data_IF_614963538127
#
_entry.id   IF_614963538127
#
_cell.length_a   1.000
_cell.length_b   1.000
_cell.length_c   1.000
_cell.angle_alpha   90.00
_cell.angle_beta   90.00
_cell.angle_gamma   90.00
#
_symmetry.space_group_name_H-M   'P 1'
#
loop_
_entity.id
_entity.type
_entity.pdbx_description
1 polymer ?
#
# COMPACT_ATOMS: atom_id res chain seq x y z
N UNK A 1 7.43 -37.94 26.42
CA UNK A 1 7.11 -36.93 24.95
C UNK A 1 8.72 -36.16 24.78
N UNK A 2 9.41 -36.46 23.81
CA UNK A 2 10.51 -35.26 23.52
C UNK A 2 10.15 -34.06 23.22
N UNK A 3 10.04 -33.25 24.06
CA UNK A 3 9.78 -32.04 23.45
C UNK A 3 10.56 -31.59 22.32
N UNK A 4 10.10 -31.50 21.35
CA UNK A 4 10.49 -30.94 19.73
C UNK A 4 10.61 -29.41 19.66
N UNK A 5 11.98 -29.29 20.00
CA UNK A 5 11.77 -27.60 19.87
C UNK A 5 11.74 -27.17 18.52
N UNK A 6 10.60 -25.99 17.53
CA UNK A 6 10.99 -25.74 16.83
C UNK A 6 12.60 -25.08 15.94
N UNK A 7 13.11 -26.26 14.99
CA UNK A 7 13.99 -25.62 14.68
C UNK A 7 13.60 -24.69 13.00
N UNK A 8 14.95 -23.85 12.91
CA UNK A 8 14.55 -22.86 11.77
C UNK A 8 15.41 -23.93 11.03
N UNK A 9 14.73 -23.63 9.22
CA UNK A 9 14.78 -24.38 8.27
C UNK A 9 15.15 -23.59 6.91
N UNK A 10 15.89 -23.81 6.06
CA UNK A 10 16.21 -22.84 5.39
C UNK A 10 16.87 -23.69 3.68
N UNK A 11 16.67 -23.16 2.56
CA UNK A 11 17.18 -23.66 1.25
C UNK A 11 16.86 -23.08 0.18
N UNK A 12 18.44 -23.07 0.15
CA UNK A 12 19.05 -21.94 -0.84
C UNK A 12 19.91 -22.50 -2.13
N UNK A 13 19.64 -22.01 -3.20
CA UNK A 13 20.11 -22.76 -4.36
C UNK A 13 20.68 -21.24 -4.83
N UNK A 14 22.05 -21.86 -5.50
CA UNK A 14 23.01 -20.34 -6.55
C UNK A 14 22.63 -21.30 -7.94
N UNK A 15 22.33 -20.17 -8.60
CA UNK A 15 22.40 -20.52 -10.26
C UNK A 15 21.81 -22.12 -10.31
N UNK A 16 20.75 -22.16 -9.80
CA UNK A 16 19.77 -23.55 -9.73
C UNK A 16 20.50 -24.67 -8.96
N UNK A 17 21.93 -24.53 -8.19
CA UNK A 17 22.43 -25.98 -7.82
C UNK A 17 21.96 -25.64 -6.32
N UNK A 18 21.62 -26.69 -5.28
CA UNK A 18 21.31 -26.49 -4.50
C UNK A 18 22.47 -26.70 -3.55
N UNK A 19 22.96 -25.47 -2.65
CA UNK A 19 24.44 -25.11 -1.82
C UNK A 19 24.00 -25.09 -0.64
N UNK A 20 22.54 -25.48 0.10
CA UNK A 20 22.21 -25.62 1.58
C UNK A 20 22.69 -26.36 2.25
N UNK A 21 23.46 -27.63 1.98
CA UNK A 21 24.24 -28.12 2.93
C UNK A 21 26.12 -27.65 3.08
N UNK A 22 26.23 -26.98 2.20
CA UNK A 22 27.92 -25.76 2.19
C UNK A 22 27.46 -24.83 2.62
N UNK A 23 26.08 -23.90 2.91
CA UNK A 23 25.64 -22.88 3.44
C UNK A 23 25.55 -22.74 5.29
N UNK A 24 24.85 -24.18 5.37
CA UNK A 24 24.44 -24.46 6.94
C UNK A 24 25.44 -24.17 7.69
N UNK A 25 26.88 -24.57 7.84
CA UNK A 25 27.52 -25.23 8.79
C UNK A 25 28.13 -23.46 8.68
N UNK A 26 28.05 -22.73 8.23
CA UNK A 26 28.47 -21.22 8.05
C UNK A 26 27.63 -20.22 8.21
N UNK A 27 26.27 -20.26 7.85
CA UNK A 27 25.79 -19.24 8.12
C UNK A 27 25.57 -18.85 9.94
N UNK A 28 25.87 -16.76 9.64
CA UNK A 28 25.51 -16.26 10.79
C UNK A 28 24.82 -16.07 10.87
N UNK A 29 24.19 -15.13 9.54
CA UNK A 29 22.17 -14.46 9.80
C UNK A 29 22.08 -14.78 7.90
N UNK A 30 20.65 -14.63 7.89
CA UNK A 30 20.04 -14.68 6.80
C UNK A 30 18.99 -13.56 7.25
N UNK A 31 18.99 -12.59 6.68
CA UNK A 31 17.57 -11.43 6.44
C UNK A 31 17.17 -11.00 5.38
N UNK A 32 15.62 -11.64 5.24
CA UNK A 32 14.59 -11.21 4.26
C UNK A 32 13.74 -9.91 4.52
N UNK A 33 14.38 -8.96 3.80
CA UNK A 33 13.44 -8.00 3.38
C UNK A 33 12.22 -7.84 2.46
N UNK A 34 11.08 -8.19 2.77
CA UNK A 34 10.15 -7.85 1.70
C UNK A 34 9.14 -6.50 1.83
N UNK A 35 8.95 -5.46 0.79
CA UNK A 35 8.02 -4.77 0.62
C UNK A 35 6.99 -4.71 -0.47
N UNK A 36 6.14 -4.18 -0.24
CA UNK A 36 4.75 -4.30 -0.97
C UNK A 36 4.83 -2.67 -2.37
N UNK A 37 6.24 -2.06 -1.55
CA UNK A 37 6.15 -0.35 -2.23
C UNK A 37 7.09 -0.51 -3.35
N UNK A 38 7.52 0.88 -3.31
CA UNK A 38 8.89 1.47 -4.17
C UNK A 38 10.66 0.54 -4.14
N UNK A 39 10.48 0.40 -2.96
CA UNK A 39 11.48 -0.38 -2.52
C UNK A 39 11.71 -2.34 -3.15
N UNK A 40 13.11 -2.35 -3.55
CA UNK A 40 12.81 -4.10 -3.78
C UNK A 40 12.93 -4.81 -2.32
N UNK A 41 12.64 -5.94 -2.76
CA UNK A 41 12.85 -6.85 -1.58
C UNK A 41 14.79 -7.35 -1.45
N UNK A 42 14.65 -7.69 -0.36
CA UNK A 42 16.77 -7.97 -0.72
C UNK A 42 16.72 -9.27 0.49
N UNK A 43 17.75 -9.89 -0.02
CA UNK A 43 18.29 -10.87 1.28
C UNK A 43 19.56 -10.83 1.76
N UNK A 44 20.11 -10.30 2.53
CA UNK A 44 20.98 -10.18 3.42
C UNK A 44 21.56 -11.52 3.98
N UNK A 45 22.97 -12.10 3.69
CA UNK A 45 23.11 -13.47 3.56
C UNK A 45 25.13 -13.26 4.42
N UNK A 46 24.99 -13.33 5.28
CA UNK A 46 26.43 -13.10 6.26
C UNK A 46 26.78 -14.57 6.40
N UNK A 47 28.03 -15.24 6.07
CA UNK A 47 28.97 -16.47 6.11
C UNK A 47 30.07 -16.27 7.00
N UNK A 48 30.31 -17.60 7.96
CA UNK A 48 31.96 -17.45 8.24
C UNK A 48 32.68 -18.00 7.57
N UNK A 49 33.79 -17.41 7.33
CA UNK A 49 35.15 -17.99 6.47
C UNK A 49 35.97 -17.62 7.00
N UNK A 50 35.97 -18.14 8.39
CA UNK A 50 36.99 -18.22 9.39
C UNK A 50 38.29 -19.45 9.27
N UNK A 51 38.01 -20.36 7.91
CA UNK A 51 38.69 -21.02 7.47
C UNK A 51 39.29 -20.84 5.59
N UNK A 52 38.60 -19.70 5.27
CA UNK A 52 38.84 -18.92 4.19
C UNK A 52 38.59 -19.97 2.76
N UNK A 53 37.55 -20.35 2.65
CA UNK A 53 37.14 -21.75 1.93
C UNK A 53 36.34 -21.37 1.16
N UNK A 54 35.16 -20.23 1.13
CA UNK A 54 34.67 -19.58 0.27
C UNK A 54 34.63 -18.83 -0.67
N UNK A 55 34.86 -19.06 -1.85
CA UNK A 55 35.09 -18.32 -3.18
C UNK A 55 33.74 -17.26 -2.95
N UNK A 56 34.27 -16.23 -3.06
CA UNK A 56 33.53 -14.76 -3.19
C UNK A 56 32.74 -15.06 -4.64
N UNK A 57 31.55 -15.04 -4.33
CA UNK A 57 30.38 -14.93 -6.14
C UNK A 57 30.77 -14.17 -6.72
N UNK A 58 30.48 -14.23 -7.71
CA UNK A 58 30.09 -13.09 -8.85
C UNK A 58 29.11 -12.62 -8.60
N UNK A 59 28.89 -10.81 -8.90
CA UNK A 59 28.03 -10.10 -9.20
C UNK A 59 27.03 -10.59 -10.08
N UNK A 60 25.66 -10.76 -10.10
CA UNK A 60 24.69 -11.42 -10.96
C UNK A 60 24.29 -12.33 -10.58
N UNK A 61 24.98 -13.31 -9.88
CA UNK A 61 24.68 -14.62 -9.26
C UNK A 61 23.33 -15.08 -8.77
N UNK A 62 22.61 -15.92 -8.86
CA UNK A 62 20.79 -15.85 -8.91
C UNK A 62 20.89 -16.43 -7.53
N UNK A 63 20.45 -16.33 -6.29
CA UNK A 63 20.23 -17.16 -5.71
C UNK A 63 18.63 -17.15 -5.37
N UNK A 64 18.01 -18.60 -5.23
CA UNK A 64 16.18 -19.25 -4.68
C UNK A 64 16.43 -19.25 -3.04
N UNK A 65 15.81 -18.44 -2.62
CA UNK A 65 15.51 -18.87 -1.07
C UNK A 65 13.91 -19.30 -1.01
N UNK A 66 14.35 -20.23 -0.28
CA UNK A 66 13.32 -20.85 0.85
C UNK A 66 13.76 -20.67 2.50
N UNK A 67 12.62 -20.41 2.79
CA UNK A 67 12.66 -20.32 4.26
C UNK A 67 11.42 -21.08 5.42
N UNK A 68 11.54 -21.62 6.36
CA UNK A 68 10.50 -21.94 7.05
C UNK A 68 10.97 -23.06 8.23
N UNK A 69 10.26 -23.80 9.01
CA UNK A 69 9.85 -24.31 10.34
C UNK A 69 10.50 -25.72 10.17
N UNK A 70 11.62 -26.43 10.16
CA UNK A 70 12.17 -27.83 9.51
C UNK A 70 10.96 -29.22 9.79
N UNK A 71 10.00 -28.57 10.75
CA UNK A 71 8.79 -29.97 10.78
C UNK A 71 7.61 -29.39 10.16
N UNK A 72 7.52 -28.46 9.35
CA UNK A 72 6.41 -27.50 9.09
C UNK A 72 6.55 -27.10 7.81
N UNK A 73 7.62 -27.53 6.88
CA UNK A 73 7.90 -27.12 5.82
C UNK A 73 8.63 -25.52 5.34
N UNK A 74 9.08 -25.50 3.87
CA UNK A 74 9.67 -24.66 3.75
C UNK A 74 8.61 -23.41 2.59
N UNK A 75 8.24 -22.35 2.98
CA UNK A 75 7.90 -21.53 1.63
C UNK A 75 9.05 -20.69 0.75
N UNK A 76 8.73 -20.78 -0.63
CA UNK A 76 9.61 -20.26 -1.60
C UNK A 76 9.53 -18.66 -1.44
N UNK A 77 10.66 -18.11 -0.95
CA UNK A 77 10.62 -16.59 -0.96
C UNK A 77 11.01 -15.85 -2.21
N UNK A 78 11.42 -16.54 -3.31
CA UNK A 78 11.77 -16.23 -4.44
C UNK A 78 13.23 -16.20 -5.21
N UNK A 79 13.57 -15.67 -6.47
CA UNK A 79 14.83 -15.50 -7.19
C UNK A 79 15.18 -13.76 -6.84
N UNK A 80 16.40 -13.92 -5.90
CA UNK A 80 17.49 -12.90 -5.86
C UNK A 80 18.41 -12.77 -6.65
N UNK A 81 18.95 -11.60 -7.08
CA UNK A 81 20.41 -11.63 -7.82
C UNK A 81 21.54 -10.93 -6.89
N UNK A 82 22.68 -11.28 -6.53
CA UNK A 82 23.45 -11.20 -5.86
C UNK A 82 24.08 -9.57 -6.47
N UNK A 83 24.17 -8.33 -5.93
CA UNK A 83 24.88 -7.11 -6.40
C UNK A 83 25.78 -6.47 -5.68
N UNK A 84 25.96 -7.48 -4.30
CA UNK A 84 27.19 -6.43 -3.55
C UNK A 84 27.58 -7.77 -2.86
N UNK A 85 28.90 -7.82 -2.68
CA UNK A 85 29.85 -9.06 -1.71
C UNK A 85 30.95 -7.94 -1.42
N UNK A 86 30.93 -8.81 0.49
CA UNK A 86 31.99 -7.92 1.18
C UNK A 86 32.57 -9.28 1.73
N UNK A 87 33.95 -9.02 2.05
CA UNK A 87 34.23 -9.94 2.70
C UNK A 87 35.05 -8.76 3.90
N UNK A 88 35.07 -9.34 4.74
CA UNK A 88 35.35 -8.77 6.11
C UNK A 88 36.49 -9.65 7.01
N UNK A 89 37.51 -8.82 7.46
CA UNK A 89 38.51 -9.85 8.67
C UNK A 89 38.15 -9.95 10.07
N UNK A 90 38.56 -10.63 10.71
CA UNK A 90 38.41 -11.62 12.14
C UNK A 90 37.05 -11.09 13.26
N UNK A 91 36.07 -12.21 13.06
CA UNK A 91 36.11 -13.33 12.35
C UNK A 91 36.17 -13.06 10.91
N UNK A 92 36.42 -13.83 10.05
CA UNK A 92 36.64 -13.68 9.13
C UNK A 92 35.30 -14.16 8.23
N UNK A 93 34.29 -13.13 7.46
CA UNK A 93 33.11 -13.34 6.83
C UNK A 93 32.81 -12.88 5.57
N UNK A 94 32.22 -13.84 5.14
CA UNK A 94 31.47 -13.57 3.87
C UNK A 94 30.06 -12.42 4.17
N UNK A 95 29.56 -11.19 3.28
CA UNK A 95 28.43 -11.21 3.06
C UNK A 95 27.64 -10.56 2.23
N UNK A 96 26.73 -11.34 1.42
CA UNK A 96 25.93 -11.04 0.34
C UNK A 96 25.14 -10.33 0.03
N UNK A 97 24.76 -9.28 -0.37
CA UNK A 97 23.56 -8.40 -0.40
C UNK A 97 22.82 -8.77 -1.98
N UNK A 98 21.49 -9.44 -2.20
CA UNK A 98 21.11 -9.28 -3.32
C UNK A 98 19.65 -9.11 -3.07
N UNK A 99 19.02 -8.62 -3.94
CA UNK A 99 17.79 -8.35 -4.83
C UNK A 99 17.24 -9.01 -5.25
N UNK A 100 15.50 -8.92 -5.44
CA UNK A 100 14.69 -9.62 -6.54
C UNK A 100 15.32 -8.24 -7.86
N UNK A 101 15.56 -9.08 -8.93
CA UNK A 101 15.29 -7.95 -9.72
C UNK A 101 15.61 -6.87 -9.89
N UNK A 102 16.64 -6.00 -9.27
CA UNK A 102 16.09 -4.71 -8.75
C UNK A 102 16.33 -3.92 -10.25
N UNK A 103 15.74 -4.33 -11.27
CA UNK A 103 16.15 -3.09 -12.24
C UNK A 103 16.62 -2.86 -13.07
N UNK A 104 17.58 -3.70 -13.22
CA UNK A 104 18.99 -4.49 -14.15
C UNK A 104 19.36 -3.32 -15.01
N UNK A 105 20.63 -2.74 -14.80
CA UNK A 105 20.73 -1.60 -15.59
C UNK A 105 19.78 -0.40 -16.84
N UNK A 106 19.35 -1.78 -17.10
CA UNK A 106 18.20 -1.31 -17.85
C UNK A 106 16.95 -0.56 -17.44
N UNK A 107 16.47 -0.73 -16.72
CA UNK A 107 15.43 0.00 -16.03
C UNK A 107 15.20 1.22 -15.34
N UNK A 108 16.87 0.96 -15.05
CA UNK A 108 17.52 2.72 -14.66
C UNK A 108 17.58 3.36 -15.78
N UNK A 109 18.25 3.13 -16.86
CA UNK A 109 18.32 4.04 -18.34
C UNK A 109 17.23 4.53 -18.64
N UNK A 110 17.61 6.37 -18.63
CA UNK A 110 16.17 6.78 -19.39
C UNK A 110 15.77 6.36 -20.72
N UNK A 111 14.49 6.36 -20.79
CA UNK A 111 13.64 6.32 -21.68
C UNK A 111 13.10 7.42 -22.24
N UNK A 112 12.67 7.60 -23.69
CA UNK A 112 11.67 8.24 -24.39
C UNK A 112 10.77 7.64 -25.35
N UNK A 113 9.39 7.78 -24.76
CA UNK A 113 8.83 7.32 -25.46
C UNK A 113 7.14 7.60 -25.19
N UNK A 114 6.28 7.63 -26.60
CA UNK A 114 4.87 8.51 -26.05
C UNK A 114 3.81 7.42 -26.07
N UNK A 115 2.84 7.38 -25.82
CA UNK A 115 1.52 6.59 -25.88
C UNK A 115 0.17 7.13 -26.10
N UNK A 116 -0.19 6.94 -27.31
CA UNK A 116 -1.64 6.72 -27.61
C UNK A 116 -2.37 6.15 -27.80
N UNK A 117 -3.80 6.68 -27.38
CA UNK A 117 -4.89 5.65 -27.78
C UNK A 117 -4.72 4.24 -27.62
N UNK A 118 -3.97 3.73 -26.36
CA UNK A 118 -3.52 2.43 -25.85
C UNK A 118 -4.44 2.20 -24.59
N UNK A 119 -3.87 0.99 -23.83
CA UNK A 119 -4.28 0.75 -22.80
C UNK A 119 -3.11 0.60 -21.40
N UNK A 120 -3.27 1.13 -20.39
CA UNK A 120 -2.29 0.69 -19.61
C UNK A 120 -1.89 -0.56 -19.36
N UNK A 121 -2.56 -1.89 -19.84
CA UNK A 121 -2.05 -3.03 -19.82
C UNK A 121 -0.85 -3.35 -21.32
N UNK A 122 -1.46 -2.74 -22.11
CA UNK A 122 -0.21 -2.70 -23.53
C UNK A 122 0.64 -2.13 -22.91
N UNK A 123 0.98 -1.01 -22.12
CA UNK A 123 1.99 -0.03 -21.46
C UNK A 123 2.83 -1.10 -20.45
N UNK A 124 2.55 -1.60 -19.57
CA UNK A 124 3.21 -2.53 -19.02
C UNK A 124 3.62 -3.92 -19.94
N UNK A 125 2.82 -4.50 -20.89
CA UNK A 125 3.50 -5.42 -21.15
C UNK A 125 4.54 -5.21 -22.02
N UNK A 126 4.16 -4.54 -23.00
CA UNK A 126 6.04 -3.62 -23.43
C UNK A 126 6.65 -3.38 -22.56
N UNK A 127 7.05 -2.91 -21.55
CA UNK A 127 7.77 -2.33 -20.35
C UNK A 127 8.29 -3.85 -19.88
N UNK A 128 7.31 -4.84 -19.48
CA UNK A 128 7.78 -6.18 -19.60
C UNK A 128 8.45 -7.34 -20.62
N UNK A 129 8.17 -6.63 -21.66
CA UNK A 129 8.87 -7.35 -22.85
C UNK A 129 10.14 -7.22 -23.49
N UNK A 130 10.07 -5.70 -23.32
CA UNK A 130 11.76 -5.05 -23.55
C UNK A 130 12.79 -5.57 -22.42
N UNK A 131 12.51 -5.67 -21.02
CA UNK A 131 12.80 -6.17 -20.13
C UNK A 131 13.35 -7.96 -20.06
N UNK A 132 12.64 -8.52 -20.28
CA UNK A 132 12.72 -10.08 -20.85
C UNK A 132 12.18 -10.32 -19.30
N UNK A 133 11.21 -9.82 -19.34
CA UNK A 133 9.97 -10.13 -18.43
C UNK A 133 8.55 -10.50 -19.15
N UNK A 134 7.99 -11.93 -17.99
CA UNK A 134 6.57 -11.80 -17.80
C UNK A 134 5.71 -10.65 -17.51
N UNK A 135 4.60 -10.63 -17.75
CA UNK A 135 3.43 -9.17 -17.89
C UNK A 135 2.72 -9.86 -16.81
N UNK A 136 2.34 -9.85 -15.39
CA UNK A 136 1.49 -10.10 -14.65
C UNK A 136 0.26 -8.54 -14.39
N UNK A 137 -0.36 -8.17 -14.84
CA UNK A 137 -1.38 -6.96 -14.50
C UNK A 137 -2.34 -7.45 -14.24
N UNK A 138 -3.02 -6.81 -13.16
CA UNK A 138 -4.44 -7.29 -12.51
C UNK A 138 -5.62 -6.84 -13.78
N UNK A 139 -6.64 -7.51 -13.56
CA UNK A 139 -7.70 -7.64 -14.98
C UNK A 139 -8.38 -6.21 -14.85
N UNK A 140 -8.22 -5.21 -13.48
CA UNK A 140 -9.15 -4.03 -13.28
C UNK A 140 -8.52 -3.14 -13.38
N UNK A 141 -6.75 -3.15 -13.68
CA UNK A 141 -5.91 -1.85 -14.64
C UNK A 141 -5.89 -2.10 -16.10
N UNK A 142 -6.16 -3.67 -16.25
CA UNK A 142 -5.97 -3.94 -17.77
C UNK A 142 -6.19 -3.07 -18.78
N UNK A 143 -7.55 -3.14 -18.86
CA UNK A 143 -8.23 -2.09 -19.90
C UNK A 143 -8.59 -1.03 -19.85
N UNK A 144 -8.04 -0.09 -18.78
CA UNK A 144 -7.57 1.61 -18.42
C UNK A 144 -7.17 1.92 -19.92
N UNK A 145 -7.79 2.96 -20.38
CA UNK A 145 -7.68 3.84 -21.39
C UNK A 145 -6.64 4.68 -21.12
N UNK A 146 -5.82 4.89 -21.62
CA UNK A 146 -5.03 5.98 -22.23
C UNK A 146 -4.86 6.78 -23.15
N UNK A 147 -5.42 8.12 -23.39
CA UNK A 147 -5.40 8.64 -24.28
C UNK A 147 -3.82 9.78 -24.82
N UNK A 148 -3.58 9.92 -23.38
CA UNK A 148 -1.88 10.31 -23.85
C UNK A 148 -1.24 10.02 -22.80
N UNK A 149 0.49 9.61 -22.89
CA UNK A 149 1.23 9.59 -22.33
C UNK A 149 2.50 9.35 -22.40
N UNK A 150 3.32 10.02 -21.94
CA UNK A 150 4.81 10.34 -22.47
C UNK A 150 5.50 9.82 -21.37
N UNK A 151 6.86 9.27 -21.61
CA UNK A 151 7.95 9.09 -20.73
C UNK A 151 8.74 9.63 -21.70
N UNK A 152 9.29 10.79 -20.96
CA UNK A 152 10.32 11.52 -21.19
C UNK A 152 11.73 11.86 -20.37
N UNK A 153 12.44 11.43 -20.97
CA UNK A 153 13.84 11.05 -20.30
C UNK A 153 13.55 10.50 -18.79
N UNK A 154 13.01 9.35 -18.71
CA UNK A 154 12.48 8.55 -17.53
C UNK A 154 12.67 7.01 -18.02
N UNK A 155 13.33 6.97 -16.85
CA UNK A 155 13.53 5.17 -16.50
C UNK A 155 12.34 4.70 -16.41
N UNK A 156 12.36 2.97 -16.95
CA UNK A 156 11.42 2.39 -16.38
C UNK A 156 10.73 2.00 -15.25
N UNK A 157 11.63 1.75 -14.32
CA UNK A 157 11.23 2.36 -12.97
C UNK A 157 10.59 3.32 -12.35
N UNK A 158 11.15 4.85 -13.13
CA UNK A 158 10.58 5.97 -12.66
C UNK A 158 9.36 5.92 -13.01
N UNK A 159 8.76 5.96 -13.89
CA UNK A 159 7.76 5.38 -15.06
C UNK A 159 6.84 4.54 -14.26
N UNK A 160 7.01 3.89 -13.91
CA UNK A 160 6.42 2.39 -13.46
C UNK A 160 5.83 3.19 -12.34
N UNK A 161 7.03 3.59 -11.65
CA UNK A 161 6.30 4.27 -9.93
C UNK A 161 5.51 5.70 -10.15
N UNK A 162 5.89 5.96 -11.15
CA UNK A 162 4.40 7.70 -11.71
C UNK A 162 3.16 6.69 -11.77
N UNK A 163 3.19 5.63 -12.44
CA UNK A 163 2.14 5.03 -13.08
C UNK A 163 1.48 4.54 -11.76
N UNK A 164 2.26 3.75 -10.69
CA UNK A 164 1.79 3.11 -9.60
C UNK A 164 1.09 4.30 -8.99
N UNK A 165 1.30 5.17 -8.80
CA UNK A 165 1.09 6.62 -8.05
C UNK A 165 -0.62 7.29 -8.80
N UNK A 166 -0.57 7.10 -10.40
CA UNK A 166 -1.39 7.62 -10.52
C UNK A 166 -2.56 6.66 -10.79
N UNK A 167 -2.26 5.43 -10.67
CA UNK A 167 -3.61 4.10 -10.72
C UNK A 167 -3.44 3.54 -9.36
N UNK A 168 -3.37 4.18 -8.00
CA UNK A 168 -3.40 3.68 -7.24
C UNK A 168 -2.59 1.97 -7.00
N UNK A 169 -1.82 1.86 -7.88
CA UNK A 169 -0.55 0.19 -7.98
C UNK A 169 0.48 0.14 -7.37
N UNK A 170 1.00 -1.18 -7.20
CA UNK A 170 2.40 -1.46 -7.08
C UNK A 170 2.93 -2.31 -8.38
N UNK A 171 4.19 -1.57 -8.63
CA UNK A 171 4.83 -2.17 -9.35
C UNK A 171 6.11 -2.84 -8.95
N UNK A 172 5.89 -4.36 -9.08
CA UNK A 172 7.22 -4.91 -8.31
C UNK A 172 7.42 -6.16 -9.37
N UNK A 173 8.88 -6.76 -9.48
CA UNK A 173 9.40 -8.11 -9.96
C UNK A 173 9.18 -9.14 -9.25
N UNK A 174 8.76 -10.08 -9.53
CA UNK A 174 8.72 -11.49 -8.63
C UNK A 174 8.65 -12.09 -9.72
N UNK A 175 9.96 -13.21 -9.35
CA UNK A 175 9.67 -14.14 -10.31
C UNK A 175 9.75 -13.96 -11.87
N UNK A 176 10.57 -13.67 -12.38
CA UNK A 176 10.88 -12.89 -13.59
C UNK A 176 9.20 -12.63 -14.22
N UNK A 177 8.68 -12.01 -13.64
CA UNK A 177 7.33 -11.85 -14.32
C UNK A 177 7.52 -9.96 -13.20
N UNK A 178 6.87 -8.95 -14.12
CA UNK A 178 6.84 -7.35 -13.95
C UNK A 178 4.76 -7.80 -13.57
N UNK A 179 4.58 -7.13 -12.26
CA UNK A 179 3.32 -7.39 -11.38
C UNK A 179 2.88 -5.96 -11.44
N UNK A 180 1.81 -5.79 -12.08
CA UNK A 180 1.16 -4.27 -11.62
C UNK A 180 -0.03 -4.72 -11.25
N UNK A 181 -0.26 -4.19 -10.00
CA UNK A 181 -1.27 -4.81 -9.06
C UNK A 181 -2.02 -3.70 -7.87
N UNK A 182 -3.36 -3.40 -8.02
CA UNK A 182 -3.64 -2.12 -7.17
C UNK A 182 -3.40 -2.57 -5.62
N UNK A 183 -2.69 -0.88 -4.87
CA UNK A 183 -2.18 -1.25 -3.88
C UNK A 183 -3.23 -2.31 -2.82
N UNK A 184 -4.24 -1.46 -2.69
CA UNK A 184 -5.23 -1.61 -1.27
C UNK A 184 -5.60 -3.33 -1.81
N UNK A 185 -5.71 -4.49 -2.54
CA UNK A 185 -6.21 -5.51 -3.21
C UNK A 185 -5.05 -6.61 -2.69
N UNK A 186 -5.59 -7.21 -1.36
CA UNK A 186 -4.86 -8.38 -0.85
C UNK A 186 -5.25 -9.78 -2.11
N UNK A 187 -5.30 -9.07 -3.19
CA UNK A 187 -4.98 -10.31 -4.44
C UNK A 187 -3.77 -11.13 -5.36
N UNK A 188 -3.58 -11.93 -5.92
CA UNK A 188 -2.73 -12.16 -6.83
C UNK A 188 -2.54 -11.41 -7.98
N UNK A 189 -1.81 -11.45 -9.09
CA UNK A 189 -1.89 -10.83 -10.33
C UNK A 189 -3.28 -11.36 -11.01
N UNK A 190 -3.72 -12.95 -11.11
CA UNK A 190 -4.72 -13.32 -11.20
C UNK A 190 -6.26 -13.56 -10.41
N UNK A 191 -5.39 -12.65 -9.88
CA UNK A 191 -7.26 -11.94 -8.88
C UNK A 191 -7.85 -13.05 -8.11
N UNK A 192 -6.78 -13.94 -8.00
CA UNK A 192 -7.35 -14.98 -6.07
C UNK A 192 -6.57 -14.34 -5.11
N UNK A 193 -8.04 -14.52 -4.05
CA UNK A 193 -7.36 -13.99 -2.82
C UNK A 193 -6.38 -14.45 -2.29
N UNK A 194 -5.51 -13.41 -1.37
CA UNK A 194 -4.53 -13.86 -0.31
C UNK A 194 -5.01 -14.79 0.96
N UNK A 195 -4.70 -15.43 1.75
CA UNK A 195 -5.21 -16.30 3.06
C UNK A 195 -4.60 -15.19 3.70
N UNK A 196 -6.10 -15.23 4.90
CA UNK A 196 -6.19 -14.03 6.05
C UNK A 196 -4.91 -14.69 7.15
N UNK A 197 -4.07 -13.76 7.75
CA UNK A 197 -3.03 -14.53 8.95
C UNK A 197 -3.87 -14.03 10.19
N UNK A 198 -4.24 -14.70 10.82
CA UNK A 198 -4.63 -14.30 12.35
C UNK A 198 -3.25 -14.43 13.14
N UNK A 199 -3.23 -13.23 13.60
CA UNK A 199 -2.13 -12.91 14.60
C UNK A 199 -2.62 -12.70 16.16
N UNK A 200 -1.67 -12.92 17.04
CA UNK A 200 -2.47 -12.86 18.06
C UNK A 200 -1.62 -12.34 19.56
N UNK A 201 -1.68 -11.43 20.56
CA UNK A 201 -0.63 -11.17 21.04
C UNK A 201 0.47 -11.89 21.52
N UNK A 202 -0.06 -13.00 21.48
CA UNK A 202 1.45 -14.30 22.78
C UNK A 202 2.21 -14.80 21.27
N UNK A 203 2.05 -14.22 20.06
CA UNK A 203 3.15 -14.71 18.89
C UNK A 203 4.07 -13.52 19.20
N UNK A 204 3.95 -12.55 19.76
CA UNK A 204 5.03 -11.71 19.55
C UNK A 204 5.59 -10.88 20.81
N UNK A 205 6.62 -10.42 20.36
CA UNK A 205 7.43 -9.83 22.16
C UNK A 205 7.58 -8.25 22.06
N UNK A 206 7.03 -7.78 20.86
CA UNK A 206 6.85 -6.28 20.85
C UNK A 206 6.30 -5.68 19.82
N UNK A 207 5.38 -4.61 19.93
CA UNK A 207 4.33 -4.21 19.28
C UNK A 207 4.68 -2.21 19.01
N UNK A 208 4.43 -1.84 17.64
CA UNK A 208 3.67 -0.17 18.08
C UNK A 208 2.73 -0.16 17.12
N UNK A 209 1.52 0.52 17.82
CA UNK A 209 0.60 0.95 16.91
C UNK A 209 0.72 2.98 16.76
N UNK A 210 0.27 3.39 15.62
CA UNK A 210 0.58 4.88 15.52
C UNK A 210 -0.74 5.06 14.73
N UNK A 211 -1.36 5.85 15.15
CA UNK A 211 -2.66 6.72 14.17
C UNK A 211 -2.50 8.21 14.44
N UNK A 212 -3.18 8.86 13.45
CA UNK A 212 -2.23 10.22 13.41
C UNK A 212 -3.61 11.40 13.01
N UNK A 213 -4.25 12.27 13.50
CA UNK A 213 -4.97 12.93 12.76
C UNK A 213 -4.97 13.91 11.98
N UNK A 214 -3.92 14.44 11.92
CA UNK A 214 -3.04 15.19 11.09
C UNK A 214 -3.71 15.31 9.44
N UNK A 215 -3.91 14.03 9.02
CA UNK A 215 -4.91 13.85 7.72
C UNK A 215 -6.00 13.69 7.82
N UNK A 216 -6.91 14.13 8.71
CA UNK A 216 -8.59 13.58 8.63
C UNK A 216 -9.40 14.30 8.01
N UNK A 217 -8.75 14.63 6.81
CA UNK A 217 -9.55 15.04 5.19
C UNK A 217 -10.74 13.82 5.19
N UNK A 218 -11.98 14.55 4.86
CA UNK A 218 -13.62 14.26 4.69
C UNK A 218 -12.92 13.26 3.63
N UNK A 219 -12.77 13.77 2.28
CA UNK A 219 -12.15 13.38 1.11
C UNK A 219 -11.26 13.86 0.54
N UNK A 220 -10.94 13.51 -0.88
CA UNK A 220 -10.24 14.32 -2.16
C UNK A 220 -10.71 15.08 -2.68
N UNK A 221 -10.74 16.12 -2.93
CA UNK A 221 -10.94 16.74 -4.28
C UNK A 221 -10.23 16.98 -4.94
N UNK A 222 -10.70 16.99 -6.36
CA UNK A 222 -9.65 17.18 -7.91
C UNK A 222 -10.62 18.03 -9.11
N UNK A 223 -9.38 18.97 -9.32
CA UNK A 223 -10.50 19.79 -10.71
C UNK A 223 -9.94 19.17 -11.91
N UNK A 224 -10.69 19.42 -13.20
CA UNK A 224 -10.62 19.15 -14.23
C UNK A 224 -11.33 20.21 -15.14
N UNK A 225 -10.77 20.31 -16.56
CA UNK A 225 -11.17 21.07 -17.50
C UNK A 225 -12.15 20.67 -18.51
N UNK A 226 -13.65 20.83 -18.41
CA UNK A 226 -14.15 20.67 -19.18
C UNK A 226 -14.27 21.80 -20.26
N UNK A 227 -13.47 20.81 -21.66
CA UNK A 227 -13.31 21.78 -23.14
C UNK A 227 -14.34 21.87 -23.65
N UNK A 228 -15.58 20.96 -23.69
CA UNK A 228 -16.81 20.94 -24.16
C UNK A 228 -17.45 22.92 -23.48
N UNK A 229 -17.03 22.86 -22.29
CA UNK A 229 -18.26 24.02 -22.16
C UNK A 229 -17.28 25.11 -22.02
N UNK A 230 -16.05 24.95 -21.46
CA UNK A 230 -14.25 26.33 -21.19
C UNK A 230 -14.77 26.07 -19.55
N UNK A 231 -15.68 25.73 -18.71
CA UNK A 231 -15.77 25.78 -17.95
C UNK A 231 -14.92 24.66 -16.71
N UNK A 232 -13.98 25.05 -15.35
CA UNK A 232 -13.23 24.30 -14.92
C UNK A 232 -14.90 23.12 -13.75
N UNK A 233 -14.42 22.32 -13.63
CA UNK A 233 -15.10 20.92 -13.14
C UNK A 233 -14.48 20.27 -11.55
N UNK A 234 -15.01 19.87 -10.78
CA UNK A 234 -14.67 18.85 -10.08
C UNK A 234 -15.26 17.97 -9.29
N UNK A 235 -14.44 16.81 -9.39
CA UNK A 235 -14.68 15.53 -8.51
C UNK A 235 -14.05 15.14 -6.84
N UNK A 236 -15.39 14.39 -6.11
CA UNK A 236 -14.94 14.01 -4.99
C UNK A 236 -14.87 12.49 -4.50
N UNK A 237 -13.71 12.30 -4.12
CA UNK A 237 -13.56 10.61 -3.58
C UNK A 237 -13.64 10.59 -1.86
N UNK A 238 -14.74 10.11 -1.16
CA UNK A 238 -15.07 10.60 0.19
C UNK A 238 -16.06 11.60 0.16
N UNK A 239 -15.83 12.21 1.08
CA UNK A 239 -17.40 13.30 1.36
C UNK A 239 -16.76 14.62 1.38
N UNK A 240 -17.43 15.74 0.79
CA UNK A 240 -17.00 17.25 0.48
C UNK A 240 -17.52 17.64 2.34
N UNK A 241 -16.22 18.95 2.72
CA UNK A 241 -16.40 19.40 4.08
C UNK A 241 -14.87 18.77 4.71
N UNK A 242 -13.98 19.30 4.57
CA UNK A 242 -12.58 19.47 4.75
C UNK A 242 -12.00 18.36 3.93
N UNK A 243 -12.27 18.49 2.73
CA UNK A 243 -11.70 17.35 1.77
C UNK A 243 -10.22 17.96 0.91
N UNK A 244 -9.46 17.47 0.99
CA UNK A 244 -7.87 17.51 0.12
C UNK A 244 -8.24 17.68 -1.01
N UNK A 245 -7.43 19.45 -1.23
CA UNK A 245 -7.34 19.98 -2.66
C UNK A 245 -6.46 19.59 -3.50
N UNK A 246 -6.37 18.88 -4.11
CA UNK A 246 -4.94 18.88 -5.31
C UNK A 246 -4.54 19.75 -5.81
N UNK A 247 -3.20 20.49 -5.87
CA UNK A 247 -2.95 21.61 -6.90
C UNK A 247 -3.42 21.41 -7.94
N UNK A 248 -3.19 20.31 -8.41
CA UNK A 248 -3.20 19.84 -10.44
C UNK A 248 -4.44 20.12 -10.80
N UNK A 249 -4.62 20.99 -11.86
CA UNK A 249 -5.82 20.39 -12.66
C UNK A 249 -6.03 19.87 -13.80
N UNK A 250 -6.54 18.71 -13.84
CA UNK A 250 -6.33 17.56 -14.86
C UNK A 250 -7.44 17.63 -16.20
N UNK A 251 -6.78 17.20 -17.43
CA UNK A 251 -7.25 17.45 -18.85
C UNK A 251 -8.81 17.28 -18.86
N UNK A 252 -9.18 16.44 -18.13
CA UNK A 252 -10.26 15.23 -18.59
C UNK A 252 -10.79 14.63 -16.98
N UNK A 253 -12.07 14.62 -16.51
CA UNK A 253 -12.69 14.03 -15.63
C UNK A 253 -12.35 13.03 -15.70
N UNK A 254 -11.90 11.58 -16.03
CA UNK A 254 -11.79 10.09 -15.95
C UNK A 254 -10.24 9.59 -14.98
N UNK A 255 -9.19 11.49 -15.75
CA UNK A 255 -7.91 11.37 -14.87
C UNK A 255 -8.14 11.98 -13.69
N UNK A 256 -8.75 12.75 -13.52
CA UNK A 256 -9.44 13.71 -12.03
C UNK A 256 -10.19 12.63 -11.03
N UNK A 257 -11.19 11.61 -11.81
CA UNK A 257 -11.43 10.70 -11.15
C UNK A 257 -10.39 9.99 -10.89
N UNK A 258 -10.05 9.11 -11.23
CA UNK A 258 -8.51 8.38 -10.91
C UNK A 258 -7.59 9.09 -10.14
N UNK A 259 -6.86 10.01 -9.86
CA UNK A 259 -6.36 10.70 -8.98
C UNK A 259 -6.87 10.81 -7.91
N UNK A 260 -8.59 11.68 -7.65
CA UNK A 260 -8.99 11.33 -6.58
C UNK A 260 -9.42 10.30 -5.63
N UNK A 261 -9.54 9.33 -6.50
CA UNK A 261 -9.25 7.99 -6.16
C UNK A 261 -8.47 7.35 -5.14
N UNK A 262 -7.50 7.57 -5.79
CA UNK A 262 -5.88 7.04 -5.86
C UNK A 262 -5.52 7.52 -4.22
N UNK A 263 -5.37 9.21 -4.62
CA UNK A 263 -4.90 9.68 -2.77
C UNK A 263 -5.85 9.76 -2.12
N UNK A 264 -7.74 9.45 -2.00
CA UNK A 264 -8.49 9.13 -1.14
C UNK A 264 -7.89 7.52 -0.69
N UNK A 265 -7.45 6.64 -1.25
CA UNK A 265 -7.11 5.27 -0.67
C UNK A 265 -5.95 5.42 -0.11
N UNK A 266 -4.90 6.04 -0.95
CA UNK A 266 -3.88 6.29 -0.05
C UNK A 266 -3.78 6.96 0.63
N UNK A 267 -4.54 7.98 1.62
CA UNK A 267 -5.01 8.84 2.96
C UNK A 267 -5.26 7.94 3.54
N UNK A 268 -6.18 7.15 3.31
CA UNK A 268 -7.12 5.82 4.21
C UNK A 268 -6.70 4.78 4.77
N UNK A 269 -5.17 4.27 3.74
CA UNK A 269 -4.46 3.48 4.39
C UNK A 269 -3.07 3.97 5.38
N UNK A 270 -2.90 5.24 5.78
CA UNK A 270 -2.04 6.02 6.43
C UNK A 270 -2.65 6.02 7.52
N UNK A 271 -4.11 5.99 7.67
CA UNK A 271 -5.02 6.61 9.12
C UNK A 271 -4.69 5.70 10.37
N UNK A 272 -4.07 4.67 10.22
CA UNK A 272 -3.25 3.93 11.37
C UNK A 272 -2.31 3.02 10.64
N UNK A 273 -1.04 2.76 11.40
CA UNK A 273 0.23 1.49 11.14
C UNK A 273 0.32 0.50 12.42
N UNK A 274 0.33 -0.45 12.24
CA UNK A 274 0.56 -1.17 13.04
C UNK A 274 1.73 -2.26 12.77
N UNK A 275 2.93 -2.41 13.86
CA UNK A 275 3.87 -2.76 13.93
C UNK A 275 4.07 -4.10 14.92
N UNK A 276 4.89 -5.34 14.35
CA UNK A 276 4.66 -6.26 15.57
C UNK A 276 5.74 -7.31 15.04
N UNK A 277 6.73 -7.72 15.95
CA UNK A 277 7.71 -8.45 16.13
C UNK A 277 7.41 -10.18 16.65
N UNK A 278 7.13 -10.92 15.81
CA UNK A 278 7.14 -12.25 16.00
C UNK A 278 8.03 -13.08 16.54
N UNK A 279 8.06 -13.35 17.89
CA UNK A 279 8.93 -14.83 18.66
C UNK A 279 9.48 -15.49 17.77
N UNK A 280 8.02 -16.70 17.03
CA UNK A 280 8.29 -17.45 16.05
C UNK A 280 8.29 -16.74 14.66
N UNK A 281 8.68 -16.91 14.01
CA UNK A 281 9.10 -16.60 12.57
C UNK A 281 7.77 -16.69 11.78
N UNK A 282 6.90 -16.33 11.02
CA UNK A 282 6.01 -17.00 10.16
C UNK A 282 6.21 -16.82 8.78
N UNK A 283 6.59 -17.57 7.97
CA UNK A 283 7.23 -17.78 6.57
C UNK A 283 6.03 -17.55 5.79
N UNK A 284 4.43 -17.88 6.05
CA UNK A 284 3.82 -17.47 5.31
C UNK A 284 3.76 -16.26 4.95
N UNK A 285 3.99 -15.27 6.13
CA UNK A 285 3.88 -14.14 5.93
C UNK A 285 4.70 -13.23 4.83
N UNK A 286 3.46 -12.44 4.29
CA UNK A 286 4.76 -11.11 2.71
C UNK A 286 3.51 -9.89 2.70
N UNK A 287 4.22 -9.06 1.94
CA UNK A 287 3.75 -7.78 1.86
C UNK A 287 2.22 -8.52 0.76
N UNK A 288 1.37 -7.27 1.11
CA UNK A 288 -0.01 -7.67 0.69
C UNK A 288 -1.06 -8.84 1.29
N UNK A 289 -0.60 -9.10 2.04
CA UNK A 289 -1.50 -10.73 3.17
C UNK A 289 -2.36 -9.83 3.89
N UNK A 290 -3.34 -9.96 4.02
CA UNK A 290 -4.87 -10.08 4.64
C UNK A 290 -4.29 -10.08 5.91
N UNK A 291 -4.63 -9.34 7.14
CA UNK A 291 -3.60 -9.61 8.71
C UNK A 291 -4.88 -9.16 9.42
N UNK A 292 -5.30 -10.11 10.44
CA UNK A 292 -6.30 -9.87 11.78
C UNK A 292 -5.83 -9.91 12.78
N UNK A 293 -5.63 -8.95 13.90
CA UNK A 293 -4.84 -8.94 15.08
C UNK A 293 -5.68 -9.19 16.52
N UNK A 294 -5.38 -10.00 17.34
CA UNK A 294 -6.49 -10.00 18.43
C UNK A 294 -5.56 -10.21 19.83
N UNK A 295 -6.13 -9.62 20.84
CA UNK A 295 -5.64 -9.64 22.34
C UNK A 295 -5.03 -8.09 22.44
N UNK A 296 -5.22 -7.58 21.96
CA UNK A 296 -4.24 -5.90 21.86
C UNK A 296 -5.98 -5.32 22.07
N UNK A 297 -5.40 -3.49 22.06
CA UNK A 297 -6.49 -2.80 22.80
C UNK A 297 -7.69 -2.92 21.38
N UNK A 298 -9.19 -2.71 21.45
CA UNK A 298 -10.19 -2.58 21.10
C UNK A 298 -9.81 -2.09 19.88
N UNK A 299 -9.26 -0.51 19.52
CA UNK A 299 -9.09 0.62 18.43
C UNK A 299 -7.63 -0.16 17.54
N UNK A 300 -7.35 -1.17 17.63
CA UNK A 300 -6.70 -2.28 16.62
C UNK A 300 -7.11 -3.58 16.61
N UNK A 301 -7.33 -4.62 17.42
CA UNK A 301 -8.47 -5.99 17.29
C UNK A 301 -9.49 -5.24 15.41
N UNK A 302 -10.28 -4.44 16.14
CA UNK A 302 -11.02 -3.83 14.93
C UNK A 302 -10.91 -3.66 13.70
N UNK A 303 -9.46 -3.07 13.66
CA UNK A 303 -9.01 -2.83 12.17
C UNK A 303 -8.81 -4.24 11.45
N UNK A 304 -8.85 -4.18 9.98
CA UNK A 304 -8.54 -5.22 8.93
C UNK A 304 -7.34 -4.51 8.58
N UNK A 305 -6.26 -4.95 8.64
CA UNK A 305 -4.74 -4.87 8.44
C UNK A 305 -4.51 -5.61 7.10
N UNK A 306 -3.40 -4.94 6.69
CA UNK A 306 -2.71 -5.17 5.36
C UNK A 306 -0.90 -4.83 5.65
N UNK A 307 -0.57 -6.40 5.16
CA UNK A 307 1.39 -5.90 5.06
C UNK A 307 1.77 -4.85 3.95
N UNK A 308 2.55 -4.55 4.88
CA UNK A 308 3.86 -3.07 3.64
C UNK A 308 4.93 -3.91 3.50
N UNK A 309 5.02 -4.28 5.04
CA UNK A 309 6.81 -4.89 4.62
C UNK A 309 6.72 -5.76 6.00
N UNK A 310 7.76 -7.24 5.43
CA UNK A 310 8.45 -8.25 6.39
C UNK A 310 9.42 -8.44 6.44
N UNK A 311 9.77 -8.75 7.90
CA UNK A 311 11.50 -8.71 7.65
C UNK A 311 11.66 -10.17 8.81
N UNK A 312 11.75 -11.21 7.51
CA UNK A 312 12.27 -12.40 8.19
C UNK A 312 13.89 -12.51 8.82
N UNK A 313 13.95 -13.03 9.97
CA UNK A 313 15.77 -13.22 10.32
C UNK A 313 15.68 -14.61 10.94
N UNK A 314 16.42 -15.41 10.25
CA UNK A 314 17.20 -16.70 10.95
C UNK A 314 18.66 -16.71 11.54
N UNK A 315 18.92 -16.60 12.76
CA UNK A 315 20.37 -16.48 13.00
C UNK A 315 20.35 -17.67 14.52
N UNK A 316 21.77 -17.13 15.24
CA UNK A 316 22.03 -17.81 16.60
C UNK A 316 20.45 -17.53 17.76
N UNK A 317 19.60 -16.63 17.42
CA UNK A 317 18.62 -16.06 18.06
C UNK A 317 17.42 -16.93 17.83
N UNK A 318 17.67 -17.89 16.74
CA UNK A 318 16.23 -18.66 15.78
C UNK A 318 15.75 -17.98 14.64
N UNK A 319 13.98 -18.17 14.61
CA UNK A 319 13.56 -17.42 13.29
C UNK A 319 12.22 -16.63 14.12
N UNK A 320 12.71 -15.47 13.29
CA UNK A 320 11.50 -14.39 13.53
C UNK A 320 11.35 -13.71 12.92
N UNK A 321 10.18 -12.84 12.74
CA UNK A 321 9.18 -11.94 11.93
C UNK A 321 9.06 -10.75 12.15
N UNK A 322 9.53 -9.97 11.70
CA UNK A 322 9.03 -8.12 12.11
C UNK A 322 8.17 -7.91 10.76
N UNK A 323 6.75 -7.54 11.38
CA UNK A 323 5.73 -7.07 10.09
C UNK A 323 4.83 -5.69 10.58
N UNK A 324 5.64 -4.95 9.45
CA UNK A 324 4.98 -3.57 9.81
C UNK A 324 3.34 -3.72 8.29
N UNK A 325 2.43 -3.49 9.07
CA UNK A 325 0.93 -3.19 8.66
C UNK A 325 -0.06 -1.45 8.70
N UNK A 326 -0.33 -1.64 7.59
CA UNK A 326 -1.17 -0.52 6.94
C UNK A 326 -2.72 -0.82 6.92
N UNK A 327 -3.38 0.23 7.23
CA UNK A 327 -5.19 -0.11 7.16
C UNK A 327 -5.69 -0.66 6.05
N UNK A 328 -6.22 -1.78 5.81
CA UNK A 328 -6.58 -2.43 4.58
C UNK A 328 -7.78 -1.14 4.08
N UNK A 329 -7.81 -0.84 2.92
CA UNK A 329 -9.06 0.01 2.41
C UNK A 329 -9.46 -0.55 1.37
N UNK A 330 -10.94 -0.18 1.56
CA UNK A 330 -11.89 -0.69 0.42
C UNK A 330 -12.14 0.18 -0.89
N UNK A 331 -12.37 -0.66 -1.68
CA UNK A 331 -12.91 0.20 -3.33
C UNK A 331 -13.79 1.85 -3.05
N UNK A 332 -13.31 2.66 -3.38
CA UNK A 332 -13.45 3.53 -3.37
C UNK A 332 -13.63 4.41 -4.86
N UNK A 333 -14.97 5.36 -4.99
CA UNK A 333 -15.68 5.78 -6.33
C UNK A 333 -15.22 7.21 -5.75
N UNK A 334 -15.37 8.17 -7.40
CA UNK A 334 -15.24 9.73 -7.16
C UNK A 334 -16.74 10.31 -7.96
N UNK A 335 -17.45 10.97 -7.10
CA UNK A 335 -18.58 11.57 -8.03
C UNK A 335 -18.40 12.88 -8.43
N UNK A 336 -18.97 13.51 -9.03
CA UNK A 336 -19.07 14.73 -9.68
C UNK A 336 -19.78 15.83 -9.00
N UNK A 337 -18.86 16.71 -8.17
CA UNK A 337 -19.41 17.63 -7.42
C UNK A 337 -20.53 18.80 -8.18
N UNK A 338 -22.19 18.64 -7.48
CA UNK A 338 -22.92 19.72 -8.57
C UNK A 338 -22.62 21.48 -9.01
N UNK A 339 -23.06 21.05 -10.33
CA UNK A 339 -22.32 22.68 -10.45
C UNK A 339 -23.65 24.10 -10.34
N UNK A 340 -24.70 23.24 -9.74
CA UNK A 340 -25.44 24.79 -8.76
C UNK A 340 -25.64 24.47 -7.25
N UNK A 341 -26.06 25.23 -6.44
CA UNK A 341 -26.54 24.99 -4.99
C UNK A 341 -27.19 23.99 -4.67
N UNK A 342 -27.59 22.79 -4.30
CA UNK A 342 -28.74 22.17 -4.48
C UNK A 342 -29.49 22.50 -2.67
N UNK A 343 -28.89 22.98 -2.13
CA UNK A 343 -29.16 23.73 -0.88
C UNK A 343 -29.65 25.30 -0.59
N UNK A 344 -29.54 25.83 -2.19
CA UNK A 344 -30.37 27.39 -2.19
C UNK A 344 -30.97 28.12 -1.07
N UNK A 345 -30.84 28.88 -0.82
CA UNK A 345 -31.37 29.71 0.36
C UNK A 345 -31.58 28.73 1.59
N UNK A 346 -30.31 28.14 1.57
CA UNK A 346 -30.45 27.24 3.40
C UNK A 346 -29.44 27.93 3.87
N UNK A 347 -29.76 28.17 5.23
CA UNK A 347 -28.84 29.60 5.86
C UNK A 347 -28.26 28.59 7.03
N UNK A 348 -29.16 27.51 7.35
CA UNK A 348 -28.51 26.56 8.52
C UNK A 348 -28.49 25.25 8.70
N UNK A 349 -28.13 24.20 9.66
CA UNK A 349 -28.44 22.86 9.51
C UNK A 349 -28.29 22.45 10.87
N UNK A 350 -30.26 21.49 11.40
CA UNK A 350 -31.17 21.35 12.42
C UNK A 350 -30.95 19.95 12.58
N UNK A 351 -30.24 19.62 13.55
CA UNK A 351 -30.35 17.76 13.87
C UNK A 351 -30.84 17.51 15.71
N UNK A 352 -31.44 16.77 15.55
CA UNK A 352 -32.40 16.30 16.65
C UNK A 352 -31.14 15.29 17.70
N UNK A 353 -31.43 15.19 18.58
CA UNK A 353 -30.80 14.20 19.70
C UNK A 353 -32.06 13.84 20.89
N UNK A 354 -32.15 12.50 21.09
CA UNK A 354 -31.93 12.03 22.42
C UNK A 354 -31.59 11.03 23.49
N UNK A 355 -30.87 11.31 24.52
CA UNK A 355 -30.33 9.85 25.29
C UNK A 355 -30.47 9.06 25.61
N UNK A 356 -30.02 7.65 25.29
CA UNK A 356 -30.86 6.43 25.21
C UNK A 356 -30.56 6.55 26.85
N UNK A 357 -31.66 5.94 27.93
CA UNK A 357 -31.71 5.85 29.09
C UNK A 357 -32.16 7.54 30.20
N UNK A 358 -31.89 8.33 29.55
CA UNK A 358 -32.29 9.68 30.15
C UNK A 358 -33.61 10.20 29.49
N UNK A 359 -34.14 10.81 30.14
CA UNK A 359 -35.41 11.85 29.23
C UNK A 359 -34.90 13.37 28.86
N UNK A 360 -33.80 13.06 28.28
CA UNK A 360 -33.10 14.54 27.60
C UNK A 360 -33.13 14.09 26.33
N UNK A 361 -33.55 15.26 25.58
CA UNK A 361 -33.52 15.18 24.00
C UNK A 361 -33.70 16.95 24.15
N UNK A 362 -33.09 17.49 22.53
CA UNK A 362 -33.07 18.58 22.11
C UNK A 362 -32.49 18.71 20.48
N UNK A 363 -32.40 19.95 20.39
CA UNK A 363 -31.46 20.39 18.81
C UNK A 363 -30.65 20.97 19.10
N UNK A 364 -29.92 20.41 17.69
CA UNK A 364 -28.56 21.38 17.91
C UNK A 364 -28.45 22.11 15.89
N UNK A 365 -27.85 23.46 16.24
CA UNK A 365 -27.85 23.91 14.86
C UNK A 365 -26.51 24.33 14.56
N UNK A 366 -26.50 24.79 13.20
CA UNK A 366 -25.25 25.09 12.65
C UNK A 366 -25.53 26.33 11.76
N UNK A 367 -25.04 27.14 11.78
CA UNK A 367 -25.38 28.79 10.99
C UNK A 367 -26.57 29.04 11.32
N UNK A 368 -27.59 29.47 11.02
CA UNK A 368 -28.58 30.50 11.16
C UNK A 368 -30.03 29.90 10.95
N UNK A 369 -30.83 30.30 11.93
CA UNK A 369 -31.62 29.41 12.22
C UNK A 369 -33.04 29.99 11.08
N UNK A 370 -32.90 31.17 10.06
CA UNK A 370 -33.91 31.50 9.64
C UNK A 370 -34.50 30.67 8.45
N UNK A 371 -33.96 30.14 7.77
CA UNK A 371 -33.92 29.14 6.71
C UNK A 371 -33.35 27.76 7.11
N UNK A 372 -33.52 27.38 8.28
CA UNK A 372 -32.14 25.95 9.03
C UNK A 372 -32.56 24.79 8.00
N UNK A 373 -31.75 23.64 7.10
CA UNK A 373 -32.13 22.57 6.95
C UNK A 373 -32.82 21.65 8.51
N UNK A 374 -33.57 20.91 8.62
CA UNK A 374 -33.78 19.80 9.12
C UNK A 374 -33.33 18.27 8.99
N UNK A 375 -32.21 17.68 9.78
CA UNK A 375 -31.87 16.66 9.59
C UNK A 375 -33.13 15.82 10.21
N UNK A 376 -32.89 14.24 9.59
CA UNK A 376 -34.56 13.46 9.85
C UNK A 376 -34.21 12.92 10.85
N UNK A 377 -32.54 12.56 10.86
CA UNK A 377 -32.32 11.61 12.05
C UNK A 377 -31.69 11.71 13.53
N UNK A 378 -32.60 11.26 14.54
CA UNK A 378 -32.40 11.82 15.57
C UNK A 378 -30.90 10.89 16.56
N UNK A 379 -29.93 11.84 16.69
CA UNK A 379 -29.00 10.86 17.51
C UNK A 379 -28.59 10.47 18.84
N UNK A 380 -28.34 9.63 19.42
CA UNK A 380 -28.36 8.91 21.09
C UNK A 380 -27.49 10.01 21.92
N UNK A 381 -26.85 10.98 21.25
CA UNK A 381 -25.69 11.75 21.95
C UNK A 381 -25.83 13.41 21.03
N UNK A 382 -26.37 14.38 21.94
CA UNK A 382 -25.59 15.85 22.22
C UNK A 382 -24.48 16.00 21.34
N UNK A 383 -23.35 15.79 22.05
CA UNK A 383 -22.34 15.87 21.13
C UNK A 383 -21.84 15.26 19.99
N UNK A 384 -22.76 14.54 19.58
CA UNK A 384 -22.65 14.02 17.70
C UNK A 384 -23.79 14.92 17.15
N UNK A 385 -24.88 14.71 17.54
CA UNK A 385 -25.88 16.01 16.48
C UNK A 385 -25.05 16.89 16.61
N UNK A 386 -24.44 17.72 17.45
CA UNK A 386 -23.60 19.43 17.17
C UNK A 386 -22.56 19.02 16.19
N UNK A 387 -21.70 17.72 16.43
CA UNK A 387 -21.16 17.61 15.37
C UNK A 387 -21.44 17.53 14.04
N UNK A 388 -22.66 16.77 13.68
CA UNK A 388 -22.67 16.58 12.35
C UNK A 388 -23.82 17.74 11.97
N UNK A 389 -24.37 18.70 12.88
CA UNK A 389 -24.76 20.05 12.53
C UNK A 389 -23.69 20.38 11.94
N UNK A 390 -22.53 20.71 12.18
CA UNK A 390 -21.29 21.28 12.39
C UNK A 390 -20.60 20.96 10.71
N UNK A 391 -20.84 19.81 10.72
CA UNK A 391 -19.83 18.73 9.42
C UNK A 391 -20.63 19.55 8.20
N UNK A 392 -21.82 19.35 8.05
CA UNK A 392 -22.68 19.34 7.49
C UNK A 392 -23.16 21.18 6.68
N UNK A 393 -23.03 21.75 8.03
CA UNK A 393 -23.13 22.82 7.47
C UNK A 393 -21.44 23.81 6.56
N UNK A 394 -20.82 23.04 6.98
CA UNK A 394 -19.37 23.28 6.56
C UNK A 394 -19.30 22.62 5.03
N UNK A 395 -20.04 21.31 5.09
CA UNK A 395 -20.25 20.87 3.96
C UNK A 395 -21.21 21.61 2.75
N UNK A 396 -21.79 22.44 3.05
CA UNK A 396 -22.81 23.65 2.08
C UNK A 396 -22.09 24.26 2.29
N UNK A 397 -21.18 25.55 2.82
CA UNK A 397 -20.62 26.16 2.67
C UNK A 397 -19.45 26.32 1.82
N UNK A 398 -18.39 25.00 2.10
CA UNK A 398 -17.37 24.54 0.95
C UNK A 398 -17.84 24.46 -0.11
N UNK A 399 -19.27 23.70 -0.71
CA UNK A 399 -19.96 23.38 -1.79
C UNK A 399 -20.45 24.84 -2.68
N UNK A 400 -21.31 25.95 -2.18
CA UNK A 400 -20.86 27.26 -2.66
C UNK A 400 -19.82 27.63 -2.74
N UNK A 401 -18.54 28.05 -2.19
CA UNK A 401 -17.66 28.53 -2.52
C UNK A 401 -16.98 27.70 -3.56
N UNK A 402 -16.66 26.59 -3.97
CA UNK A 402 -16.36 25.62 -5.36
C UNK A 402 -17.05 26.22 -6.25
N UNK A 403 -18.57 25.91 -6.57
CA UNK A 403 -19.12 26.31 -7.28
C UNK A 403 -19.00 27.88 -8.08
N UNK A 404 -19.28 28.99 -6.83
CA UNK A 404 -18.72 30.05 -7.14
C UNK A 404 -16.73 30.32 -7.68
N UNK A 405 -15.96 29.71 -6.94
CA UNK A 405 -14.60 29.50 -7.91
C UNK A 405 -14.70 29.17 -8.87
N UNK A 406 -15.50 27.77 -9.50
CA UNK A 406 -15.90 27.36 -10.83
C UNK A 406 -16.36 28.51 -11.86
N UNK A 407 -17.48 29.12 -11.26
CA UNK A 407 -18.27 30.06 -12.38
C UNK A 407 -17.77 31.76 -12.25
N UNK A 408 -16.36 31.74 -11.86
CA UNK A 408 -15.37 32.99 -11.66
C UNK A 408 -14.69 32.40 -12.85
N UNK A 409 -15.31 33.29 -14.43
CA UNK A 409 -14.35 33.46 -15.65
C UNK A 409 -13.47 34.61 -15.28
#
# INVERSE_FOLDING_TARGET
>A
MITRYPSPGFLITLDEQDITGKIAPRLVSLTLTECAGDDSDQLDLTLSDADGKLAIPPRGAKINLHIGWAQDGLVNKGEFTVDEVEHSGTPDQITLRARTANLIDAFRQLQEASFHDTTLGAIIELIAFKNELQSGIADSLRNVVVMHLDQTRESDAAFLRRLGKKYDATATVKNNTLLFIPTNQSKTASGKALPIIHLTRQLGDSHRYHSSERDSYSGVRVFWHDQKYAVRKSVVAGNPGNSKRLRTTYANETDARQAAVAEWQRLQRGLATFELALALGNPALMPKSPVTVSGFKDAIDQVEWQAVKTIHSISDGGFTTRIELETKVEEAEAEREPQTDPDEGITGVLTKWKEKGRNRSGEELAGSTDNAKTLELVYASRQYAAKTARDQWVEIQERREIIAENNRD
#
